data_IF_741348445755
#
_entry.id   IF_741348445755
#
_cell.length_a   1.000
_cell.length_b   1.000
_cell.length_c   1.000
_cell.angle_alpha   90.00
_cell.angle_beta   90.00
_cell.angle_gamma   90.00
#
_symmetry.space_group_name_H-M   'P 1'
#
loop_
_entity.id
_entity.type
_entity.pdbx_description
1 polymer ?
#
# COMPACT_ATOMS: atom_id res chain seq x y z
N UNK A 1 -8.57 -32.61 -2.77
CA UNK A 1 -9.55 -30.92 -2.60
C UNK A 1 -9.07 -30.09 -1.93
N UNK A 2 -8.48 -29.02 -2.48
CA UNK A 2 -8.62 -28.44 -3.67
C UNK A 2 -6.94 -28.04 -4.41
N UNK A 3 -6.69 -28.13 -5.67
CA UNK A 3 -6.02 -27.50 -6.34
C UNK A 3 -7.05 -25.93 -6.54
N UNK A 4 -7.01 -25.28 -6.12
CA UNK A 4 -7.16 -23.70 -5.96
C UNK A 4 -5.98 -22.98 -6.59
N UNK A 5 -5.71 -23.87 -7.55
CA UNK A 5 -5.88 -22.90 -8.57
C UNK A 5 -4.49 -21.97 -8.88
N UNK A 6 -3.29 -22.44 -9.16
CA UNK A 6 -2.27 -22.00 -10.15
C UNK A 6 -2.29 -20.25 -10.16
N UNK A 7 -1.81 -19.45 -9.69
CA UNK A 7 -1.05 -18.12 -9.67
C UNK A 7 -1.15 -17.39 -8.48
N UNK A 8 -0.28 -17.34 -8.06
CA UNK A 8 -0.44 -15.99 -6.55
C UNK A 8 -1.09 -15.06 -6.61
N UNK A 9 -1.58 -14.51 -5.98
CA UNK A 9 -2.15 -13.08 -5.78
C UNK A 9 -1.79 -12.37 -7.02
N UNK A 10 -3.02 -11.88 -8.28
CA UNK A 10 -2.40 -11.01 -9.43
C UNK A 10 -2.71 -9.46 -8.74
N UNK A 11 -3.18 -9.18 -7.68
CA UNK A 11 -2.79 -7.79 -7.48
C UNK A 11 -1.63 -7.76 -6.76
N UNK A 12 -1.08 -8.84 -5.58
CA UNK A 12 0.43 -8.36 -4.94
C UNK A 12 1.42 -8.65 -6.21
N UNK A 13 1.22 -9.62 -7.32
CA UNK A 13 2.70 -9.68 -8.27
C UNK A 13 2.20 -8.21 -9.09
N UNK A 14 1.16 -7.63 -8.88
CA UNK A 14 1.50 -6.26 -9.62
C UNK A 14 1.67 -4.99 -9.20
N UNK A 15 1.19 -5.47 -8.00
CA UNK A 15 2.31 -4.22 -6.80
C UNK A 15 3.68 -4.06 -6.49
N UNK A 16 4.17 -5.72 -6.14
CA UNK A 16 5.38 -5.86 -5.94
C UNK A 16 6.20 -4.73 -7.13
N UNK A 17 5.81 -5.38 -8.56
CA UNK A 17 6.55 -4.74 -9.93
C UNK A 17 6.35 -3.40 -9.69
N UNK A 18 5.03 -2.66 -8.99
CA UNK A 18 5.40 -1.76 -9.36
C UNK A 18 6.14 -0.82 -8.21
N UNK A 19 5.94 -1.33 -7.00
CA UNK A 19 6.75 -0.64 -6.10
C UNK A 19 8.31 -0.84 -6.70
N UNK A 20 8.90 -1.95 -6.89
CA UNK A 20 10.52 -2.30 -7.25
C UNK A 20 10.51 -1.06 -8.52
N UNK A 21 9.52 -0.56 -9.55
CA UNK A 21 9.50 0.66 -10.68
C UNK A 21 9.26 1.90 -9.70
N UNK A 22 8.70 2.07 -8.31
CA UNK A 22 9.11 3.21 -7.75
C UNK A 22 10.08 3.35 -6.65
N UNK A 23 10.83 2.84 -6.66
CA UNK A 23 12.10 2.41 -5.79
C UNK A 23 13.06 2.76 -6.79
N UNK A 24 13.44 2.85 -8.15
CA UNK A 24 14.23 3.41 -8.75
C UNK A 24 13.96 4.69 -9.18
N UNK A 25 12.51 4.63 -9.98
CA UNK A 25 12.05 6.36 -10.38
C UNK A 25 11.97 7.15 -9.28
N UNK A 26 11.70 6.97 -8.58
CA UNK A 26 11.28 8.18 -7.33
C UNK A 26 10.27 8.97 -7.83
N UNK A 27 9.50 8.48 -8.44
CA UNK A 27 8.26 9.31 -9.19
C UNK A 27 6.94 9.04 -8.48
N UNK A 28 6.58 9.62 -7.24
CA UNK A 28 5.32 8.71 -6.40
C UNK A 28 3.52 9.33 -7.11
N UNK A 29 3.99 10.43 -7.78
CA UNK A 29 2.75 10.90 -8.64
C UNK A 29 2.46 9.36 -10.02
N UNK A 30 2.86 9.59 -10.62
CA UNK A 30 3.15 8.27 -11.31
C UNK A 30 2.69 6.76 -10.86
N UNK A 31 3.38 6.73 -9.94
CA UNK A 31 2.87 5.40 -8.94
C UNK A 31 2.05 5.11 -8.58
N UNK A 32 1.09 6.79 -7.87
CA UNK A 32 -0.48 6.35 -7.27
C UNK A 32 -1.46 6.39 -8.68
N UNK A 33 -0.83 7.12 -9.43
CA UNK A 33 -1.85 7.03 -10.43
C UNK A 33 -2.15 5.14 -11.23
N UNK A 34 -1.34 4.50 -11.16
CA UNK A 34 -0.64 3.07 -11.52
C UNK A 34 -1.54 2.04 -10.27
N UNK A 35 -0.98 2.62 -9.08
CA UNK A 35 -1.98 1.78 -7.97
C UNK A 35 -2.90 1.58 -8.14
N UNK A 36 -4.10 3.48 -8.16
CA UNK A 36 -5.33 3.29 -8.28
C UNK A 36 -5.96 1.95 -9.28
N UNK A 37 -5.25 2.00 -10.11
CA UNK A 37 -5.46 0.61 -11.32
C UNK A 37 -5.98 -0.35 -10.75
N UNK A 38 -4.92 -1.00 -9.86
CA UNK A 38 -4.77 -2.69 -9.01
C UNK A 38 -5.92 -2.32 -8.11
N UNK A 39 -6.70 -1.36 -7.89
CA UNK A 39 -7.87 -1.80 -6.38
C UNK A 39 -8.68 -2.67 -6.96
N UNK A 40 -9.35 -2.73 -8.40
CA UNK A 40 -10.25 -4.06 -8.79
C UNK A 40 -9.82 -4.85 -8.75
N UNK A 41 -8.19 -5.64 -8.34
CA UNK A 41 -7.95 -6.42 -8.60
C UNK A 41 -7.33 -7.01 -6.67
N UNK A 42 -7.67 -6.46 -6.08
CA UNK A 42 -8.18 -6.84 -4.13
C UNK A 42 -9.07 -8.10 -4.06
N UNK A 43 -9.23 -8.78 -3.49
CA UNK A 43 -9.84 -10.32 -3.16
C UNK A 43 -9.87 -10.08 -1.47
N UNK A 44 -8.57 -10.00 -1.12
CA UNK A 44 -8.97 -10.30 0.93
C UNK A 44 -8.63 -8.92 1.48
N UNK A 45 -8.78 -8.93 2.73
CA UNK A 45 -8.77 -7.36 3.85
C UNK A 45 -7.52 -7.78 3.62
N UNK A 46 -6.16 -8.45 3.36
CA UNK A 46 -5.26 -8.61 4.05
C UNK A 46 -4.60 -8.50 2.69
N UNK A 47 -4.85 -7.92 1.46
CA UNK A 47 -4.60 -7.42 0.22
C UNK A 47 -5.29 -6.04 -0.48
N UNK A 48 -6.05 -5.38 0.60
CA UNK A 48 -6.86 -4.29 1.04
C UNK A 48 -5.88 -3.22 2.10
N UNK A 49 -5.07 -4.10 3.00
CA UNK A 49 -4.36 -3.15 4.10
C UNK A 49 -3.29 -2.87 3.56
N UNK A 50 -2.25 -3.90 2.70
CA UNK A 50 -1.43 -3.87 2.10
C UNK A 50 -1.64 -2.62 0.88
N UNK A 51 -2.54 -2.55 0.05
CA UNK A 51 -2.88 -1.55 -0.74
C UNK A 51 -3.04 -0.17 -0.10
N UNK A 52 -3.58 -0.06 1.09
CA UNK A 52 -4.22 1.48 1.84
C UNK A 52 -2.47 1.58 2.35
N UNK A 53 -1.90 0.71 2.76
CA UNK A 53 -0.44 1.18 3.50
C UNK A 53 0.73 1.84 2.08
N UNK A 54 0.56 1.06 1.22
CA UNK A 54 1.03 1.31 0.03
C UNK A 54 0.76 3.08 -0.41
N UNK A 55 -0.67 3.24 -0.28
CA UNK A 55 -1.75 4.39 -1.11
C UNK A 55 -0.84 5.40 -0.17
N UNK A 56 -1.16 5.51 1.58
CA UNK A 56 -0.73 6.29 2.40
C UNK A 56 0.63 6.38 2.15
N UNK A 57 1.40 5.80 1.80
CA UNK A 57 2.91 6.02 1.69
C UNK A 57 3.42 7.16 0.85
N UNK A 58 2.55 6.32 -0.80
CA UNK A 58 2.29 7.37 -1.80
C UNK A 58 2.43 9.15 -1.25
N UNK A 59 1.05 8.65 -0.82
CA UNK A 59 0.50 10.17 0.23
C UNK A 59 1.48 11.12 0.31
N UNK A 60 1.88 10.38 1.21
CA UNK A 60 3.00 11.33 1.79
C UNK A 60 4.26 11.45 1.25
N UNK A 61 4.77 11.13 0.48
CA UNK A 61 5.91 11.25 -0.69
C UNK A 61 5.09 12.02 -1.35
N UNK A 62 3.92 12.47 -1.44
CA UNK A 62 3.65 13.37 -2.43
C UNK A 62 3.33 15.08 -1.40
N UNK A 63 3.61 14.77 -0.25
CA UNK A 63 3.10 16.18 1.12
C UNK A 63 2.01 15.92 1.28
N UNK A 64 1.14 14.94 0.87
CA UNK A 64 -0.89 14.88 1.20
C UNK A 64 -0.82 14.29 2.68
N UNK A 65 0.02 15.48 3.79
CA UNK A 65 0.17 14.57 4.47
C UNK A 65 -1.66 14.24 5.22
N UNK A 66 -2.66 15.33 5.15
CA UNK A 66 -4.00 14.63 5.86
C UNK A 66 -4.50 13.71 5.16
N UNK A 67 -4.28 13.56 3.69
CA UNK A 67 -4.72 12.18 2.99
C UNK A 67 -4.20 10.74 3.69
N UNK A 68 -2.81 10.97 3.50
CA UNK A 68 -1.95 9.89 4.03
C UNK A 68 -2.28 9.51 5.99
N UNK A 69 -2.26 10.42 6.85
CA UNK A 69 -2.99 10.60 7.87
C UNK A 69 -4.40 9.40 8.02
N UNK A 70 -5.41 10.08 7.23
CA UNK A 70 -6.63 9.62 6.87
C UNK A 70 -6.64 7.77 6.54
N UNK A 71 -5.92 7.82 5.46
CA UNK A 71 -5.47 6.31 5.10
C UNK A 71 -4.55 5.52 6.02
N UNK A 72 -3.91 5.67 6.32
CA UNK A 72 -3.39 4.85 7.73
C UNK A 72 -4.14 4.98 8.79
N UNK A 73 -5.28 5.69 9.18
CA UNK A 73 -6.17 5.35 10.55
C UNK A 73 -7.07 4.56 10.19
N UNK A 74 -7.36 4.05 8.71
CA UNK A 74 -8.52 3.25 8.67
C UNK A 74 -8.21 1.76 8.43
N UNK A 75 -6.81 1.54 8.77
CA UNK A 75 -6.13 0.20 7.98
C UNK A 75 -6.21 -0.55 9.63
N UNK A 76 -6.94 -1.79 9.27
CA UNK A 76 -7.38 -2.34 10.59
C UNK A 76 -5.74 -3.45 10.82
N UNK A 77 -5.71 -3.94 12.09
CA UNK A 77 -4.88 -4.62 12.58
C UNK A 77 -4.78 -6.23 12.28
N UNK A 78 -4.01 -6.57 11.62
CA UNK A 78 -3.48 -7.82 11.08
C UNK A 78 -3.09 -8.82 11.34
N UNK A 79 -1.69 -8.44 11.92
CA UNK A 79 -0.48 -9.09 12.68
C UNK A 79 0.29 -7.63 13.17
N UNK A 80 1.51 -8.48 14.10
CA UNK A 80 2.35 -7.88 14.35
C UNK A 80 3.20 -7.02 13.45
N UNK A 81 4.04 -7.88 12.53
CA UNK A 81 4.69 -7.77 11.67
C UNK A 81 4.11 -5.96 10.31
N UNK A 82 2.85 -6.71 10.22
CA UNK A 82 2.35 -5.53 9.44
C UNK A 82 1.49 -4.54 9.89
N UNK A 83 1.31 -4.61 11.48
CA UNK A 83 1.04 -3.35 12.41
C UNK A 83 2.19 -2.57 12.95
N UNK A 84 3.54 -3.08 12.78
CA UNK A 84 4.83 -2.27 12.77
C UNK A 84 5.22 -1.42 12.05
N UNK A 85 4.61 -1.91 10.43
CA UNK A 85 4.89 -0.79 9.08
C UNK A 85 3.86 0.01 9.13
N UNK A 86 2.55 -0.21 9.64
CA UNK A 86 1.42 1.05 9.25
C UNK A 86 1.57 1.91 10.76
N UNK A 87 2.72 1.83 11.67
CA UNK A 87 2.98 2.20 12.99
C UNK A 87 4.15 3.33 12.47
N UNK A 88 5.31 2.71 11.70
CA UNK A 88 6.22 3.47 11.22
C UNK A 88 5.81 4.15 10.64
N UNK A 89 5.07 4.44 9.45
CA UNK A 89 4.40 5.20 8.59
C UNK A 89 3.69 5.54 9.25
N UNK A 90 2.61 5.77 10.28
CA UNK A 90 2.18 6.62 10.98
C UNK A 90 3.09 8.03 11.99
N UNK A 91 4.37 7.84 11.96
CA UNK A 91 4.70 8.09 13.04
C UNK A 91 5.45 8.82 11.87
N UNK A 92 6.41 8.82 10.77
CA UNK A 92 6.33 9.65 9.79
C UNK A 92 5.69 11.01 9.36
N UNK A 93 4.48 10.32 9.19
CA UNK A 93 3.17 11.19 8.91
C UNK A 93 3.20 12.32 10.00
N UNK A 94 3.34 11.91 11.08
CA UNK A 94 2.93 13.05 12.37
C UNK A 94 4.57 13.64 12.53
N UNK A 95 5.29 13.28 12.47
CA UNK A 95 6.85 13.95 12.53
C UNK A 95 6.73 15.46 10.90
N UNK A 96 6.39 14.71 10.29
CA UNK A 96 6.03 16.08 9.14
C UNK A 96 5.57 16.76 9.28
N UNK A 97 4.45 17.38 9.98
CA UNK A 97 3.64 17.85 10.21
C UNK A 97 3.96 19.12 11.10
#
# INVERSE_FOLDING_TARGET
MFRRLFGGSKFLKKMNTLMEIYAVSKNPEATYKQLLALEKLIRTDGEQAWYDLNRAALLYDMRKLNAAADVVREIPSLNPEFDARCAQLKTKIMDAF
#
